data_IF_986318990468
#
_entry.id   IF_986318990468
#
_cell.length_a   1.000
_cell.length_b   1.000
_cell.length_c   1.000
_cell.angle_alpha   90.00
_cell.angle_beta   90.00
_cell.angle_gamma   90.00
#
_symmetry.space_group_name_H-M   'P 1'
#
loop_
_entity.id
_entity.type
_entity.pdbx_description
1 polymer ?
#
# COMPACT_ATOMS: atom_id res chain seq x y z
N UNK A 1 -17.78 -19.12 10.44
CA UNK A 1 -18.28 -18.14 10.13
C UNK A 1 -18.03 -18.04 8.68
N UNK A 2 -18.11 -17.51 7.84
CA UNK A 2 -17.96 -17.11 6.53
C UNK A 2 -17.98 -15.55 6.35
N UNK A 3 -16.37 -15.18 6.66
CA UNK A 3 -16.08 -13.99 6.42
C UNK A 3 -16.75 -13.16 5.01
N UNK A 4 -17.84 -11.83 5.10
CA UNK A 4 -18.21 -11.13 3.98
C UNK A 4 -17.34 -11.11 2.77
N UNK A 5 -15.98 -10.41 2.97
CA UNK A 5 -14.84 -10.14 1.95
C UNK A 5 -14.84 -11.82 1.07
N UNK A 6 -14.89 -12.58 1.29
CA UNK A 6 -15.22 -14.13 0.74
C UNK A 6 -16.31 -13.87 -0.76
N UNK A 7 -16.91 -13.34 0.08
CA UNK A 7 -18.45 -13.36 -1.01
C UNK A 7 -18.19 -11.84 -1.31
N UNK A 8 -18.37 -10.86 -1.27
CA UNK A 8 -18.75 -9.57 -1.39
C UNK A 8 -17.09 -8.72 -1.12
N UNK A 9 -16.72 -7.82 -2.22
CA UNK A 9 -15.76 -6.96 -1.99
C UNK A 9 -15.74 -6.15 -1.33
N UNK A 10 -14.47 -6.23 -0.19
CA UNK A 10 -14.54 -4.95 1.18
C UNK A 10 -13.59 -3.91 0.37
N UNK A 11 -13.50 -2.76 -0.15
CA UNK A 11 -12.47 -2.14 -0.61
C UNK A 11 -11.12 -1.75 -0.12
N UNK A 12 -11.48 -1.29 1.70
CA UNK A 12 -10.37 -1.26 2.68
C UNK A 12 -9.76 -2.59 3.17
N UNK A 13 -10.27 -3.64 3.21
CA UNK A 13 -9.34 -4.88 3.32
C UNK A 13 -7.85 -4.75 3.47
N UNK A 14 -8.15 -5.31 2.06
CA UNK A 14 -6.33 -5.82 2.06
C UNK A 14 -4.85 -4.92 1.71
N UNK A 15 -5.92 -3.62 1.20
CA UNK A 15 -5.73 -2.16 0.62
C UNK A 15 -5.66 -1.44 2.29
N UNK A 16 -6.31 -1.65 3.11
CA UNK A 16 -5.67 -1.05 4.12
C UNK A 16 -4.60 -1.72 4.90
N UNK A 17 -4.32 -3.04 4.72
CA UNK A 17 -2.98 -3.75 5.18
C UNK A 17 -1.68 -3.62 4.54
N UNK A 18 -1.61 -2.78 3.54
CA UNK A 18 -0.68 -2.64 2.70
C UNK A 18 -0.41 -1.16 3.12
N UNK A 19 -1.16 -0.66 3.05
CA UNK A 19 -1.39 1.37 3.31
C UNK A 19 -0.64 0.86 4.94
N UNK A 20 -0.95 0.14 6.21
CA UNK A 20 -1.06 0.05 7.52
C UNK A 20 1.03 -0.22 7.66
N UNK A 21 1.05 -1.28 6.80
CA UNK A 21 2.44 -1.75 6.46
C UNK A 21 3.85 -0.72 6.12
N UNK A 22 3.13 0.06 4.92
CA UNK A 22 4.02 0.63 4.24
C UNK A 22 3.97 2.45 4.82
N UNK A 23 3.06 2.36 6.40
CA UNK A 23 2.72 3.73 6.22
C UNK A 23 4.26 4.46 7.17
N UNK A 24 5.48 3.98 7.59
CA UNK A 24 6.21 4.76 8.07
C UNK A 24 8.02 4.69 7.26
N UNK A 25 7.49 4.37 6.38
CA UNK A 25 8.88 3.34 5.43
C UNK A 25 9.08 4.73 4.43
N UNK A 26 8.60 5.81 4.53
CA UNK A 26 8.67 7.22 3.86
C UNK A 26 8.60 7.20 2.39
N UNK A 27 7.66 5.88 1.75
CA UNK A 27 7.47 5.82 0.52
C UNK A 27 5.76 6.42 0.37
N UNK A 28 5.61 6.72 -0.98
CA UNK A 28 4.12 7.10 -1.66
C UNK A 28 3.11 5.78 -1.60
N UNK A 29 2.30 5.38 -1.29
CA UNK A 29 1.07 4.78 -1.55
C UNK A 29 0.00 5.17 -2.39
N UNK A 30 -0.63 4.53 -3.51
CA UNK A 30 -1.18 5.34 -4.26
C UNK A 30 -2.29 4.37 -4.54
N UNK A 31 -3.64 4.51 -3.79
CA UNK A 31 -5.03 3.94 -4.13
C UNK A 31 -5.46 4.28 -5.38
N UNK A 32 -5.83 3.53 -6.56
CA UNK A 32 -6.57 3.13 -7.52
C UNK A 32 -7.34 3.33 -7.01
N UNK A 33 -8.60 4.24 -6.97
CA UNK A 33 -10.33 3.46 -6.66
C UNK A 33 -10.79 5.20 -6.28
N UNK A 34 -12.16 5.33 -6.38
CA UNK A 34 -12.95 6.39 -6.36
C UNK A 34 -13.26 7.09 -5.52
N UNK A 35 -12.55 6.97 -4.33
CA UNK A 35 -12.50 7.38 -3.11
C UNK A 35 -13.45 7.68 -1.70
N UNK A 36 -14.64 6.99 -2.43
CA UNK A 36 -15.39 6.86 -1.20
C UNK A 36 -15.13 5.90 -0.06
N UNK A 37 -14.89 4.44 0.03
CA UNK A 37 -14.80 4.10 0.80
C UNK A 37 -13.29 3.44 1.98
N UNK A 38 -11.94 4.08 0.82
CA UNK A 38 -11.22 4.39 0.53
C UNK A 38 -10.63 5.74 1.92
N UNK A 39 -11.38 6.55 1.80
CA UNK A 39 -10.97 8.09 2.12
C UNK A 39 -11.26 7.52 4.12
N UNK A 40 -11.88 6.50 4.34
CA UNK A 40 -11.86 6.15 5.93
C UNK A 40 -10.83 5.89 6.39
N UNK A 41 -10.09 5.19 5.45
CA UNK A 41 -8.38 5.16 5.89
C UNK A 41 -7.67 6.06 6.45
N UNK A 42 -7.50 6.98 5.69
CA UNK A 42 -7.03 8.17 6.09
C UNK A 42 -7.33 8.82 7.15
N UNK A 43 -8.75 8.88 7.45
CA UNK A 43 -9.46 10.08 8.48
C UNK A 43 -9.70 9.31 9.72
N UNK A 44 -9.65 8.05 9.61
CA UNK A 44 -9.98 7.38 10.81
C UNK A 44 -9.64 5.79 11.51
N UNK A 45 -9.16 5.09 10.30
CA UNK A 45 -8.67 4.12 10.03
C UNK A 45 -7.13 3.39 10.73
N UNK A 46 -6.40 4.69 10.52
CA UNK A 46 -5.26 5.00 10.93
C UNK A 46 -4.66 5.59 12.18
N UNK A 47 -4.31 5.17 13.66
CA UNK A 47 -4.26 5.88 14.59
C UNK A 47 -2.94 6.48 14.49
N UNK A 48 -2.22 6.39 13.70
CA UNK A 48 -0.63 7.25 13.84
C UNK A 48 -0.90 8.38 12.67
N UNK A 49 -1.80 8.64 12.13
CA UNK A 49 -2.19 9.54 11.17
C UNK A 49 -2.06 11.27 11.88
N UNK A 50 -2.31 10.84 13.57
CA UNK A 50 -2.37 11.88 14.59
C UNK A 50 -0.93 12.78 14.95
N UNK A 51 -0.34 11.41 14.99
CA UNK A 51 1.19 11.64 15.27
C UNK A 51 2.54 11.84 14.22
N UNK A 52 2.27 11.12 13.32
CA UNK A 52 3.05 11.03 12.29
C UNK A 52 2.30 10.84 10.57
N UNK A 53 2.52 12.31 9.75
CA UNK A 53 1.89 12.39 8.45
C UNK A 53 2.58 11.17 7.72
N UNK A 54 1.93 10.39 6.64
CA UNK A 54 2.10 9.64 5.67
C UNK A 54 1.85 9.96 4.29
N UNK A 55 2.58 9.67 3.20
CA UNK A 55 1.85 9.81 1.88
C UNK A 55 0.84 9.26 1.25
N UNK A 56 0.34 8.87 1.62
CA UNK A 56 -1.07 7.90 1.12
C UNK A 56 -2.34 8.74 0.80
N UNK A 57 -2.16 8.31 -0.76
CA UNK A 57 -2.98 9.01 -1.99
C UNK A 57 -4.40 7.96 -2.54
N UNK A 58 -5.27 8.65 -2.98
CA UNK A 58 -6.10 8.32 -3.38
C UNK A 58 -6.71 8.60 -4.61
N UNK A 59 -6.68 8.25 -5.80
CA UNK A 59 -6.47 8.48 -7.23
C UNK A 59 -7.56 9.33 -7.55
N UNK A 60 -9.06 9.14 -7.08
CA UNK A 60 -9.89 9.67 -7.29
C UNK A 60 -10.87 9.27 -8.74
N UNK A 61 -10.96 7.74 -9.19
CA UNK A 61 -11.45 7.31 -9.81
C UNK A 61 -12.50 7.64 -10.23
N UNK A 62 -12.69 8.40 -11.52
CA UNK A 62 -14.72 8.50 -12.26
C UNK A 62 -14.99 7.24 -12.79
N UNK A 63 -16.37 7.18 -12.75
CA UNK A 63 -17.20 6.51 -13.67
C UNK A 63 -16.59 6.45 -15.04
N UNK A 64 -16.10 7.38 -15.52
CA UNK A 64 -16.15 7.95 -16.92
C UNK A 64 -14.40 7.20 -17.38
N UNK A 65 -13.62 7.15 -16.66
CA UNK A 65 -11.92 6.73 -16.19
C UNK A 65 -11.89 5.46 -15.95
N UNK A 66 -13.10 5.04 -15.09
CA UNK A 66 -13.38 3.57 -14.75
C UNK A 66 -13.59 3.03 -16.10
N UNK A 67 -14.54 3.20 -17.05
CA UNK A 67 -15.16 2.37 -18.45
C UNK A 67 -14.29 2.88 -19.71
N UNK A 68 -13.83 3.90 -19.75
CA UNK A 68 -12.80 4.32 -20.80
C UNK A 68 -11.51 3.91 -20.56
N UNK A 69 -10.79 4.31 -19.83
CA UNK A 69 -9.17 3.91 -18.89
C UNK A 69 -8.79 5.54 -18.97
N UNK A 70 -8.32 5.38 -18.15
CA UNK A 70 -7.52 6.73 -18.13
C UNK A 70 -6.32 7.00 -17.38
N UNK A 71 -5.28 5.92 -17.67
CA UNK A 71 -3.81 5.79 -17.53
C UNK A 71 -2.71 7.02 -17.37
N UNK A 72 -3.17 7.78 -18.22
CA UNK A 72 -2.07 8.83 -18.34
C UNK A 72 -2.50 9.80 -17.22
N UNK A 73 -3.39 9.89 -17.33
CA UNK A 73 -4.19 10.89 -16.06
C UNK A 73 -3.49 10.44 -14.71
N UNK A 74 -3.84 9.52 -14.77
CA UNK A 74 -3.07 8.36 -13.36
C UNK A 74 -1.61 8.58 -13.08
N UNK A 75 -1.26 8.38 -14.06
CA UNK A 75 0.52 8.54 -13.96
C UNK A 75 0.76 9.85 -13.92
N UNK A 76 0.41 10.97 -14.59
CA UNK A 76 0.49 12.16 -14.67
C UNK A 76 0.41 12.70 -13.07
N UNK A 77 -0.77 12.31 -12.46
CA UNK A 77 -1.15 12.88 -11.17
C UNK A 77 0.10 12.19 -10.21
N UNK A 78 0.28 11.07 -9.99
CA UNK A 78 1.59 10.92 -9.10
C UNK A 78 2.85 11.26 -9.93
N UNK A 79 3.44 11.53 -10.85
CA UNK A 79 4.65 12.49 -11.20
C UNK A 79 4.56 13.41 -10.14
N UNK A 80 3.25 14.19 -10.39
CA UNK A 80 3.38 15.73 -10.27
C UNK A 80 3.45 15.53 -8.47
N UNK A 81 2.58 14.28 -7.86
CA UNK A 81 3.17 14.42 -6.42
C UNK A 81 4.61 13.67 -6.09
N UNK A 82 4.83 12.71 -6.99
CA UNK A 82 6.08 12.24 -6.83
C UNK A 82 7.30 13.58 -6.99
N UNK A 83 7.10 14.63 -7.55
CA UNK A 83 7.97 15.86 -7.60
C UNK A 83 8.11 16.72 -6.71
N UNK A 84 6.53 16.97 -6.25
CA UNK A 84 6.83 17.31 -4.65
C UNK A 84 6.49 17.13 -3.28
N UNK A 85 6.96 15.96 -3.06
CA UNK A 85 6.99 15.19 -2.12
C UNK A 85 8.02 14.36 -1.67
N UNK A 86 9.39 14.03 -2.73
CA UNK A 86 10.09 13.16 -3.25
C UNK A 86 9.81 11.88 -2.21
N UNK A 87 8.95 11.25 -2.44
CA UNK A 87 9.27 9.61 -1.72
C UNK A 87 10.47 9.07 -1.89
N UNK A 88 10.63 7.97 -1.06
CA UNK A 88 11.65 7.19 -1.34
C UNK A 88 11.35 5.70 -2.25
N UNK A 89 9.99 5.36 -2.39
CA UNK A 89 9.53 4.91 -3.27
C UNK A 89 8.03 5.01 -3.46
N UNK A 90 7.46 4.23 -4.90
CA UNK A 90 5.96 4.28 -5.08
C UNK A 90 5.43 3.12 -4.77
N UNK A 91 4.04 3.14 -4.08
CA UNK A 91 3.31 1.53 -4.34
C UNK A 91 1.87 1.75 -4.72
N UNK A 92 1.62 0.97 -6.00
CA UNK A 92 0.20 1.27 -6.49
C UNK A 92 -0.52 0.13 -5.70
N UNK A 93 -1.84 0.18 -5.32
CA UNK A 93 -2.52 -0.31 -4.57
C UNK A 93 -4.08 -0.33 -5.31
N UNK A 94 -4.42 -1.53 -5.70
CA UNK A 94 -5.93 -1.83 -6.78
C UNK A 94 -7.06 -2.10 -5.11
N UNK A 95 -8.08 -1.24 -5.89
CA UNK A 95 -9.11 -1.33 -5.27
C UNK A 95 -9.93 -1.85 -6.12
N UNK A 96 -11.55 -3.18 -5.96
CA UNK A 96 -12.07 -3.76 -6.41
C UNK A 96 -12.02 -3.52 -8.14
N UNK A 97 -12.59 -2.23 -8.51
CA UNK A 97 -12.89 -1.41 -9.37
C UNK A 97 -12.21 -1.79 -10.75
N UNK A 98 -10.61 -1.31 -10.75
CA UNK A 98 -9.45 -1.10 -11.00
C UNK A 98 -9.09 -2.67 -11.41
N UNK A 99 -9.34 -3.35 -10.09
CA UNK A 99 -9.21 -4.82 -10.91
C UNK A 99 -9.76 -5.61 -11.26
N UNK A 100 -10.83 -5.24 -11.07
CA UNK A 100 -12.23 -5.80 -12.49
C UNK A 100 -12.16 -5.46 -13.63
N UNK A 101 -11.23 -3.90 -14.01
CA UNK A 101 -11.26 -3.71 -15.39
C UNK A 101 -10.36 -4.21 -15.89
N UNK A 102 -9.32 -5.33 -14.81
CA UNK A 102 -7.99 -5.31 -15.52
C UNK A 102 -6.91 -4.32 -15.57
N UNK A 103 -6.90 -3.79 -15.12
CA UNK A 103 -5.72 -2.37 -14.93
C UNK A 103 -4.15 -3.69 -14.74
N UNK A 104 -3.54 -2.73 -16.02
CA UNK A 104 -1.98 -3.84 -15.63
C UNK A 104 -1.02 -2.50 -14.39
N UNK A 105 -1.20 -2.63 -13.24
CA UNK A 105 -0.20 -2.17 -12.36
C UNK A 105 1.01 -2.33 -12.00
N UNK A 106 1.31 -3.25 -12.57
CA UNK A 106 2.94 -3.84 -12.94
C UNK A 106 3.48 -3.28 -14.12
N UNK A 107 3.06 -2.78 -15.08
CA UNK A 107 3.45 -1.89 -15.87
C UNK A 107 3.24 -0.44 -15.76
N UNK A 108 2.51 -0.11 -15.42
CA UNK A 108 2.22 1.10 -14.79
C UNK A 108 3.27 1.33 -13.80
N UNK A 109 3.51 0.61 -12.51
CA UNK A 109 4.77 0.89 -11.78
C UNK A 109 6.13 1.20 -12.52
N UNK A 110 6.31 0.37 -13.35
CA UNK A 110 7.29 0.09 -14.33
C UNK A 110 7.67 1.08 -15.35
N UNK A 111 6.37 1.96 -15.80
CA UNK A 111 6.30 2.77 -16.67
C UNK A 111 6.87 4.20 -15.66
N UNK A 112 6.90 4.04 -14.31
CA UNK A 112 6.72 5.57 -13.13
C UNK A 112 7.87 5.39 -12.83
N UNK A 113 8.60 3.97 -12.34
CA UNK A 113 10.16 3.90 -12.20
C UNK A 113 11.11 4.65 -13.41
N UNK A 114 10.80 3.97 -14.77
CA UNK A 114 11.31 5.13 -15.69
C UNK A 114 11.68 6.00 -16.15
N UNK A 115 10.16 6.76 -15.52
CA UNK A 115 9.79 8.28 -15.76
C UNK A 115 10.48 8.49 -14.83
N UNK A 116 10.20 8.81 -13.28
CA UNK A 116 10.67 9.34 -12.32
C UNK A 116 12.00 8.86 -11.66
N UNK A 117 12.38 7.54 -11.80
CA UNK A 117 13.74 7.08 -11.72
C UNK A 117 13.35 6.89 -10.08
N UNK A 118 12.08 6.97 -9.81
CA UNK A 118 12.03 6.53 -8.01
C UNK A 118 11.44 4.91 -8.12
N UNK A 119 11.99 3.58 -7.53
CA UNK A 119 11.47 2.51 -7.02
C UNK A 119 9.89 2.68 -7.01
N UNK A 120 9.52 2.14 -8.05
CA UNK A 120 8.31 1.40 -8.56
C UNK A 120 7.66 0.82 -8.15
N UNK A 121 6.33 -0.03 -7.52
CA UNK A 121 6.28 -1.14 -7.67
C UNK A 121 4.84 -1.20 -7.43
N UNK A 122 4.01 -2.54 -7.92
CA UNK A 122 2.76 -2.66 -7.60
C UNK A 122 2.23 -3.78 -6.65
N UNK A 123 1.20 -3.64 -5.70
CA UNK A 123 0.99 -4.80 -4.66
C UNK A 123 -0.28 -5.36 -4.96
N UNK A 124 -0.06 -6.38 -5.27
CA UNK A 124 -1.60 -7.21 -6.07
C UNK A 124 -2.83 -7.06 -5.01
N UNK A 125 -3.69 -6.34 -4.45
CA UNK A 125 -4.17 -6.29 -3.81
C UNK A 125 -5.80 -5.79 -4.80
N UNK A 126 -7.24 -6.42 -4.14
CA UNK A 126 -8.69 -6.23 -4.94
C UNK A 126 -9.63 -6.21 -3.86
N UNK A 127 -9.34 -6.48 -2.88
CA UNK A 127 -10.50 -6.31 -1.89
C UNK A 127 -11.03 -7.76 -1.57
N UNK A 128 -10.79 -8.94 -1.75
CA UNK A 128 -10.99 -10.21 -1.64
C UNK A 128 -10.60 -10.85 -0.87
N UNK A 129 -9.61 -10.08 0.27
CA UNK A 129 -8.47 -10.67 1.33
C UNK A 129 -8.55 -9.84 2.59
N UNK A 130 -7.82 -10.09 3.76
CA UNK A 130 -7.98 -9.34 4.96
C UNK A 130 -7.00 -9.00 5.07
N UNK A 131 -6.69 -7.92 5.67
CA UNK A 131 -5.92 -7.23 6.19
C UNK A 131 -4.43 -7.79 6.77
N UNK A 132 -4.69 -8.71 6.95
CA UNK A 132 -3.41 -9.45 7.50
C UNK A 132 -2.55 -9.68 5.88
N UNK A 133 -3.47 -10.69 5.13
CA UNK A 133 -2.78 -11.04 3.74
C UNK A 133 -2.03 -9.79 3.16
N UNK A 134 -2.69 -8.73 2.74
CA UNK A 134 -2.71 -7.10 2.49
C UNK A 134 -0.90 -6.84 3.29
N UNK A 135 -1.18 -6.61 4.86
CA UNK A 135 0.44 -6.26 4.99
C UNK A 135 1.35 -7.54 5.17
N UNK A 136 1.17 -8.74 4.58
CA UNK A 136 2.27 -9.69 4.59
C UNK A 136 2.73 -9.76 2.55
N UNK A 137 1.97 -9.34 2.05
CA UNK A 137 2.14 -8.97 0.66
C UNK A 137 2.80 -7.95 -0.05
N UNK A 138 2.49 -6.58 1.29
CA UNK A 138 3.24 -5.29 1.12
C UNK A 138 4.56 -5.69 1.66
N UNK A 139 5.13 -6.47 2.98
CA UNK A 139 6.04 -6.40 3.26
C UNK A 139 7.03 -7.56 1.99
N UNK A 140 6.46 -8.87 1.69
CA UNK A 140 7.12 -9.10 0.81
C UNK A 140 7.28 -8.70 -0.46
N UNK A 141 6.67 -7.55 -1.10
CA UNK A 141 7.88 -7.21 -2.31
C UNK A 141 8.46 -5.71 -1.92
N UNK A 142 7.95 -5.52 -0.41
CA UNK A 142 9.16 -4.71 0.49
C UNK A 142 10.37 -5.62 0.44
N UNK A 143 10.70 -6.70 0.95
CA UNK A 143 11.69 -7.59 1.03
C UNK A 143 12.84 -8.23 -0.47
N UNK A 144 11.44 -8.08 -1.19
CA UNK A 144 12.04 -8.49 -3.00
C UNK A 144 12.61 -7.33 -3.73
N UNK A 145 12.47 -5.91 -3.03
CA UNK A 145 13.11 -4.90 -3.62
C UNK A 145 14.37 -4.16 -2.81
N UNK A 146 14.33 -4.61 -2.10
CA UNK A 146 15.07 -3.20 -1.25
C UNK A 146 16.22 -4.36 -0.19
N UNK A 147 15.85 -5.78 0.76
CA UNK A 147 16.58 -6.55 1.05
C UNK A 147 17.51 -7.18 0.34
N UNK A 148 19.01 -6.94 0.66
CA UNK A 148 20.07 -7.62 0.19
C UNK A 148 20.74 -8.30 0.95
N UNK A 149 21.22 -9.72 0.52
CA UNK A 149 22.13 -10.47 1.53
C UNK A 149 23.26 -9.59 1.91
N UNK A 150 23.91 -8.62 1.20
CA UNK A 150 24.89 -7.86 2.64
C UNK A 150 24.55 -7.22 3.75
N UNK A 151 22.99 -6.73 3.58
CA UNK A 151 22.94 -6.15 5.08
C UNK A 151 21.91 -7.09 5.97
N UNK A 152 21.57 -8.63 5.18
CA UNK A 152 21.10 -9.38 6.43
C UNK A 152 22.14 -9.68 7.29
N UNK A 153 23.60 -9.20 7.56
CA UNK A 153 24.73 -9.57 8.38
C UNK A 153 24.85 -8.49 9.61
N UNK A 154 23.67 -8.86 9.73
CA UNK A 154 23.76 -7.88 11.40
C UNK A 154 25.08 -8.75 12.39
N UNK A 155 25.37 -7.61 13.22
CA UNK A 155 26.35 -7.51 14.10
C UNK A 155 25.80 -8.64 15.51
N UNK A 156 25.31 -9.50 15.53
CA UNK A 156 24.39 -9.99 17.44
C UNK A 156 25.29 -10.06 18.30
N UNK A 157 25.81 -9.20 18.72
CA UNK A 157 26.67 -8.63 20.13
C UNK A 157 25.56 -9.30 21.35
N UNK A 158 24.35 -9.13 21.20
CA UNK A 158 23.37 -9.12 22.67
C UNK A 158 22.20 -9.78 21.96
N UNK A 159 21.56 -10.59 23.19
CA UNK A 159 20.30 -11.43 22.99
C UNK A 159 19.11 -10.03 22.38
N UNK A 160 18.98 -10.37 21.49
CA UNK A 160 18.31 -9.48 20.61
C UNK A 160 17.03 -10.51 19.92
N UNK A 161 15.30 -10.17 20.22
CA UNK A 161 14.03 -10.38 19.59
C UNK A 161 14.13 -9.41 18.26
N UNK A 162 14.11 -10.25 16.92
CA UNK A 162 12.95 -9.87 15.57
C UNK A 162 11.89 -10.22 15.66
N UNK A 163 11.46 -8.66 15.71
CA UNK A 163 9.30 -8.97 15.73
C UNK A 163 9.51 -8.38 14.19
N UNK A 164 8.91 -9.28 13.60
CA UNK A 164 8.52 -9.02 12.07
C UNK A 164 6.99 -9.17 11.53
N UNK A 165 6.80 -8.09 10.97
CA UNK A 165 5.43 -7.68 10.47
C UNK A 165 4.44 -7.11 11.53
N UNK A 166 5.02 -6.53 12.83
CA UNK A 166 4.39 -5.72 13.42
C UNK A 166 3.56 -4.42 12.61
N UNK A 167 1.99 -4.41 13.19
CA UNK A 167 1.33 -3.61 12.36
C UNK A 167 0.47 -2.90 13.35
N UNK A 168 -0.44 -2.02 13.12
CA UNK A 168 -0.69 -1.17 14.78
C UNK A 168 -1.72 -2.03 15.30
N UNK A 169 -2.52 -2.79 14.43
CA UNK A 169 -3.32 -4.04 14.87
C UNK A 169 -2.51 -4.76 15.75
N UNK A 170 -1.50 -5.42 15.48
CA UNK A 170 -0.46 -6.49 16.35
C UNK A 170 -0.13 -5.60 17.51
N UNK A 171 0.40 -4.55 17.39
CA UNK A 171 0.95 -3.55 18.31
C UNK A 171 -0.20 -3.39 19.89
N UNK A 172 -1.59 -3.26 19.25
CA UNK A 172 -2.50 -3.57 20.27
C UNK A 172 -2.82 -4.62 20.96
N UNK A 173 -2.61 -5.70 20.34
CA UNK A 173 -2.62 -6.67 21.43
C UNK A 173 -1.46 -7.03 21.77
N UNK A 174 0.01 -6.86 21.49
CA UNK A 174 1.34 -6.86 22.21
C UNK A 174 0.91 -5.94 23.71
N UNK A 175 0.75 -4.70 23.25
CA UNK A 175 0.40 -3.95 24.64
C UNK A 175 -0.81 -4.76 25.91
N UNK A 176 -1.65 -5.12 24.87
CA UNK A 176 -2.64 -5.99 25.70
C UNK A 176 -1.95 -6.69 27.08
N UNK A 177 -0.68 -7.39 26.91
CA UNK A 177 0.16 -8.63 27.99
C UNK A 177 0.89 -7.61 28.75
N UNK A 178 1.10 -6.35 28.69
CA UNK A 178 2.02 -5.54 29.40
C UNK A 178 1.07 -5.47 30.35
#
# INVERSE_FOLDING_TARGET
MRQSYRIIPIYTSDVSGVCSALYELGGMVVMHDPSGCNSTYNTHDEIRWYDQDSLIFISGLTEIDAVMGNDEKFLSDIKEAAREFHPKFIALVSSPIPFMNGTDFPALAKVLEIETGIPSFAVPTNGMHDYVYGAGIAFEEIAKRFVTEKEARGNYAKRTVNLLGATPVSYTHLRAHE
#
